data_IF_633038845097
#
_entry.id   IF_633038845097
#
_cell.length_a   1.000
_cell.length_b   1.000
_cell.length_c   1.000
_cell.angle_alpha   90.00
_cell.angle_beta   90.00
_cell.angle_gamma   90.00
#
_symmetry.space_group_name_H-M   'P 1'
#
loop_
_entity.id
_entity.type
_entity.pdbx_description
1 polymer ?
#
# COMPACT_ATOMS: atom_id res chain seq x y z
N UNK A 1 -49.31 10.74 31.85
CA UNK A 1 -48.52 11.42 31.07
C UNK A 1 -47.06 10.35 31.05
N UNK A 2 -46.92 10.17 30.00
CA UNK A 2 -45.82 9.43 29.34
C UNK A 2 -44.36 10.11 29.28
N UNK A 3 -43.48 9.97 29.86
CA UNK A 3 -41.99 10.72 29.41
C UNK A 3 -41.12 9.41 28.95
N UNK A 4 -41.01 9.51 27.92
CA UNK A 4 -39.94 8.17 27.03
C UNK A 4 -38.56 8.80 27.20
N UNK A 5 -37.73 8.06 28.40
CA UNK A 5 -36.21 7.89 27.96
C UNK A 5 -35.91 7.31 26.80
N UNK A 6 -35.56 7.56 25.86
CA UNK A 6 -34.70 7.13 25.11
C UNK A 6 -33.07 6.90 25.60
N UNK A 7 -32.83 5.77 25.87
CA UNK A 7 -31.41 5.37 25.98
C UNK A 7 -30.78 5.94 24.74
N UNK A 8 -29.88 6.44 24.81
CA UNK A 8 -28.77 6.51 23.44
C UNK A 8 -28.12 5.28 23.21
N UNK A 9 -28.53 4.61 21.54
CA UNK A 9 -28.30 3.90 21.19
C UNK A 9 -26.91 3.47 21.09
N UNK A 10 -26.07 2.49 21.61
CA UNK A 10 -24.71 2.24 21.83
C UNK A 10 -23.76 2.51 20.28
N UNK A 11 -23.45 3.15 20.03
CA UNK A 11 -22.65 3.09 18.58
C UNK A 11 -22.15 1.78 18.26
N UNK A 12 -22.60 1.37 16.80
CA UNK A 12 -22.17 -0.04 16.64
C UNK A 12 -20.79 0.09 16.05
N UNK A 13 -19.84 -1.23 16.58
CA UNK A 13 -18.95 -1.79 16.32
C UNK A 13 -18.36 -0.54 14.98
N UNK A 14 -17.68 0.40 14.96
CA UNK A 14 -16.84 0.57 13.74
C UNK A 14 -15.47 -0.69 13.83
N UNK A 15 -15.42 -1.41 12.75
CA UNK A 15 -13.73 -2.42 12.61
C UNK A 15 -12.72 -1.53 12.83
N UNK A 16 -12.27 -1.46 14.26
CA UNK A 16 -11.22 -0.95 14.71
C UNK A 16 -9.83 -1.57 14.12
N UNK A 17 -9.60 -1.58 13.02
CA UNK A 17 -8.26 -2.39 12.30
C UNK A 17 -7.37 -1.83 13.15
N UNK A 18 -6.56 -2.43 14.25
CA UNK A 18 -5.71 -1.76 14.89
C UNK A 18 -4.57 -1.75 14.48
N UNK A 19 -3.41 -0.84 14.18
CA UNK A 19 -1.96 -0.77 13.45
C UNK A 19 -1.67 -2.28 14.36
N UNK A 20 -1.43 -2.56 15.41
CA UNK A 20 -0.93 -3.85 16.28
C UNK A 20 -1.22 -5.06 15.55
N UNK A 21 -2.36 -5.07 14.90
CA UNK A 21 -3.30 -6.20 14.32
C UNK A 21 -2.48 -6.46 13.08
N UNK A 22 -2.10 -5.60 12.29
CA UNK A 22 -1.99 -5.74 10.89
C UNK A 22 -0.09 -5.93 10.79
N UNK A 23 0.63 -5.57 12.24
CA UNK A 23 2.01 -5.96 12.43
C UNK A 23 1.95 -7.28 12.91
N UNK A 24 0.99 -8.01 13.70
CA UNK A 24 0.89 -9.28 14.15
C UNK A 24 1.01 -9.74 12.71
N UNK A 25 0.00 -9.88 11.71
CA UNK A 25 -0.21 -10.50 10.42
C UNK A 25 1.22 -10.51 9.69
N UNK A 26 1.75 -9.58 9.54
CA UNK A 26 2.84 -8.52 8.70
C UNK A 26 4.30 -9.60 9.37
N UNK A 27 4.22 -10.40 10.83
CA UNK A 27 5.19 -10.37 11.59
C UNK A 27 5.16 -11.83 10.88
N UNK A 28 4.10 -12.51 10.58
CA UNK A 28 3.36 -13.78 10.07
C UNK A 28 3.55 -13.82 9.04
N UNK A 29 3.33 -13.64 8.12
CA UNK A 29 3.53 -13.10 6.46
C UNK A 29 4.76 -13.26 6.57
N UNK A 30 6.27 -12.49 7.32
CA UNK A 30 7.37 -12.27 6.85
C UNK A 30 7.94 -13.85 7.41
N UNK A 31 7.39 -14.56 7.98
CA UNK A 31 7.87 -16.23 8.63
C UNK A 31 7.40 -17.19 7.59
N UNK A 32 6.21 -16.89 7.08
CA UNK A 32 5.98 -17.98 6.62
C UNK A 32 6.03 -18.06 4.88
N UNK A 33 5.93 -16.58 4.44
CA UNK A 33 5.59 -16.19 2.81
C UNK A 33 7.24 -15.52 2.66
N UNK A 34 8.01 -15.55 3.09
CA UNK A 34 9.89 -14.68 2.65
C UNK A 34 9.39 -15.17 1.45
N UNK A 35 9.13 -16.39 0.32
CA UNK A 35 9.46 -16.48 -1.05
C UNK A 35 8.61 -15.13 -1.83
N UNK A 36 6.89 -15.39 -1.49
CA UNK A 36 6.06 -14.37 -1.51
C UNK A 36 6.45 -12.93 -1.39
N UNK A 37 7.39 -12.51 -0.97
CA UNK A 37 8.05 -11.15 -0.57
C UNK A 37 8.68 -10.58 -1.16
N UNK A 38 10.13 -11.87 -0.98
CA UNK A 38 10.70 -11.48 -2.26
C UNK A 38 10.87 -11.36 -3.15
N UNK A 39 9.70 -11.96 -4.34
CA UNK A 39 8.91 -12.64 -5.31
C UNK A 39 8.39 -10.73 -5.77
N UNK A 40 7.65 -10.15 -4.47
CA UNK A 40 7.19 -9.02 -4.77
C UNK A 40 8.16 -7.63 -4.80
N UNK A 41 9.20 -8.20 -4.12
CA UNK A 41 10.54 -7.51 -4.16
C UNK A 41 10.88 -6.85 -5.25
N UNK A 42 11.00 -8.26 -6.08
CA UNK A 42 11.89 -8.42 -7.47
C UNK A 42 10.97 -7.83 -8.17
N UNK A 43 9.64 -8.38 -8.19
CA UNK A 43 8.61 -6.88 -9.45
C UNK A 43 8.97 -5.58 -9.12
N UNK A 44 9.25 -5.39 -7.87
CA UNK A 44 9.50 -3.53 -7.71
C UNK A 44 10.94 -3.43 -9.13
N UNK A 45 11.56 -3.81 -8.19
CA UNK A 45 12.86 -3.65 -8.73
C UNK A 45 13.11 -4.01 -10.71
N UNK A 46 12.83 -5.17 -11.16
CA UNK A 46 12.02 -5.18 -12.21
C UNK A 46 12.11 -4.28 -13.66
N UNK A 47 12.42 -4.36 -14.63
CA UNK A 47 11.51 -3.41 -15.45
C UNK A 47 10.50 -3.18 -16.11
N UNK A 48 9.95 -4.05 -15.93
CA UNK A 48 8.41 -4.15 -16.23
C UNK A 48 7.69 -3.34 -15.51
N UNK A 49 8.19 -2.99 -14.29
CA UNK A 49 7.16 -2.35 -12.89
C UNK A 49 6.77 -1.34 -13.55
N UNK A 50 8.34 -0.45 -14.50
CA UNK A 50 8.38 0.88 -14.65
C UNK A 50 7.38 0.87 -15.73
N UNK A 51 6.34 1.93 -15.51
CA UNK A 51 5.06 2.53 -16.56
C UNK A 51 5.68 3.05 -17.67
N UNK A 52 4.99 2.65 -18.69
CA UNK A 52 5.46 2.66 -20.06
C UNK A 52 4.10 3.61 -20.88
N UNK A 53 4.51 4.41 -21.84
CA UNK A 53 3.50 5.22 -22.33
C UNK A 53 2.84 4.30 -23.73
N UNK A 54 3.01 3.20 -23.38
CA UNK A 54 2.09 1.99 -24.98
C UNK A 54 1.31 1.90 -24.26
N UNK A 55 -0.04 1.40 -25.22
CA UNK A 55 -1.35 0.55 -24.64
C UNK A 55 -1.37 -0.85 -24.78
N UNK A 56 -0.08 -1.26 -24.94
CA UNK A 56 -0.10 -2.72 -25.06
C UNK A 56 0.77 -3.01 -23.48
N UNK A 57 1.46 -2.02 -23.06
CA UNK A 57 1.96 -2.14 -21.53
C UNK A 57 1.18 -2.75 -20.23
N UNK A 58 1.22 -3.65 -19.58
CA UNK A 58 0.55 -4.32 -18.46
C UNK A 58 1.34 -4.22 -17.52
N UNK A 59 1.53 -3.97 -16.37
CA UNK A 59 1.89 -3.86 -14.86
C UNK A 59 2.14 -5.79 -14.55
N UNK A 60 3.47 -5.85 -14.02
CA UNK A 60 3.30 -7.04 -13.31
C UNK A 60 2.63 -6.66 -12.25
N UNK A 61 1.85 -8.36 -11.47
CA UNK A 61 1.37 -8.82 -10.75
C UNK A 61 2.10 -9.92 -9.84
N UNK A 62 1.48 -10.42 -8.75
CA UNK A 62 1.50 -11.53 -8.36
C UNK A 62 0.45 -11.56 -6.54
N UNK A 63 -0.15 -13.41 -7.31
CA UNK A 63 -1.32 -13.54 -6.69
C UNK A 63 -0.36 -13.86 -5.23
N UNK A 64 -0.97 -13.65 -4.20
CA UNK A 64 -0.69 -13.67 -2.76
C UNK A 64 -0.85 -15.43 -2.11
N UNK A 65 -0.29 -15.85 -1.67
CA UNK A 65 -0.78 -17.28 -1.25
C UNK A 65 -2.19 -16.70 -0.10
N UNK A 66 -2.75 -17.83 0.07
CA UNK A 66 -3.66 -17.92 1.65
C UNK A 66 -2.56 -18.19 2.63
N UNK A 67 -2.97 -17.05 3.77
CA UNK A 67 -2.28 -16.91 4.84
C UNK A 67 -3.45 -17.50 6.04
N UNK A 68 -2.75 -17.46 7.08
CA UNK A 68 -4.18 -17.86 8.54
C UNK A 68 -5.11 -16.40 8.99
N UNK A 69 -6.37 -16.16 8.52
CA UNK A 69 -7.17 -15.24 8.37
C UNK A 69 -7.13 -14.15 7.48
N UNK A 70 -5.45 -14.62 6.44
CA UNK A 70 -5.36 -13.51 5.03
C UNK A 70 -5.81 -14.15 3.80
N UNK A 71 -6.98 -14.05 3.43
CA UNK A 71 -7.49 -14.36 1.75
C UNK A 71 -6.26 -14.03 0.71
N UNK A 72 -6.24 -14.75 -1.37
CA UNK A 72 -5.25 -14.68 -1.43
C UNK A 72 -5.60 -13.21 -2.36
N UNK A 73 -5.08 -12.61 -2.20
CA UNK A 73 -4.59 -10.62 -3.08
C UNK A 73 -3.89 -10.85 -4.30
N UNK A 74 -4.45 -10.23 -5.53
CA UNK A 74 -3.82 -9.85 -6.51
C UNK A 74 -2.98 -8.39 -6.10
N UNK A 75 -1.89 -8.22 -5.65
CA UNK A 75 -0.98 -7.11 -5.68
C UNK A 75 -0.25 -6.64 -7.58
N UNK A 76 -0.83 -5.94 -7.79
CA UNK A 76 -0.28 -5.22 -8.86
C UNK A 76 0.75 -4.28 -8.95
N UNK A 77 1.87 -4.19 -9.47
CA UNK A 77 2.75 -3.38 -9.18
C UNK A 77 3.55 -2.01 -10.18
N UNK A 78 3.44 -1.10 -9.81
CA UNK A 78 3.46 0.38 -11.39
C UNK A 78 4.37 1.17 -10.19
N UNK A 79 5.59 1.35 -11.08
CA UNK A 79 6.88 2.04 -10.81
C UNK A 79 6.64 3.77 -11.65
N UNK A 80 7.14 4.32 -11.43
CA UNK A 80 7.36 5.99 -11.96
C UNK A 80 8.68 6.66 -11.90
N UNK A 81 9.33 7.36 -12.86
CA UNK A 81 10.14 8.12 -12.13
C UNK A 81 10.12 9.52 -11.93
N UNK A 82 10.14 9.83 -10.91
CA UNK A 82 10.18 11.18 -10.21
C UNK A 82 10.52 12.23 -10.98
N UNK A 83 9.95 13.23 -11.21
CA UNK A 83 10.25 14.39 -12.21
C UNK A 83 11.04 15.46 -10.76
N UNK A 84 11.17 16.49 -11.45
CA UNK A 84 12.11 17.38 -10.57
C UNK A 84 11.01 17.99 -9.69
N UNK A 85 10.22 18.54 -9.81
CA UNK A 85 9.03 19.41 -8.95
C UNK A 85 8.64 18.55 -7.82
N UNK A 86 8.55 16.96 -8.23
CA UNK A 86 8.18 15.92 -7.18
C UNK A 86 9.61 16.13 -5.99
N UNK A 87 10.89 15.91 -6.08
CA UNK A 87 11.68 15.84 -6.29
C UNK A 87 12.23 17.06 -4.99
N UNK A 88 12.02 18.75 -5.85
CA UNK A 88 12.62 19.43 -5.12
C UNK A 88 11.43 19.20 -3.20
N UNK A 89 9.84 19.30 -4.08
CA UNK A 89 9.11 18.81 -2.81
C UNK A 89 9.68 18.18 -1.52
N UNK A 90 10.27 16.65 -2.26
CA UNK A 90 10.79 15.67 -1.22
C UNK A 90 11.83 16.46 -0.31
N UNK A 91 12.58 17.18 -0.84
CA UNK A 91 14.04 17.65 -0.29
C UNK A 91 13.52 18.58 0.62
N UNK A 92 12.50 19.89 0.55
CA UNK A 92 12.31 20.97 0.97
C UNK A 92 11.14 20.24 1.97
N UNK A 93 10.74 18.50 2.64
CA UNK A 93 10.17 18.43 3.59
C UNK A 93 11.03 18.01 4.71
N UNK A 94 12.44 17.91 4.29
CA UNK A 94 13.39 17.54 4.83
C UNK A 94 13.81 15.98 4.79
N UNK A 95 13.19 15.36 3.35
CA UNK A 95 14.20 14.12 3.68
C UNK A 95 16.26 14.45 2.88
N UNK A 96 16.85 13.91 3.79
CA UNK A 96 18.06 13.37 3.03
C UNK A 96 18.41 12.43 2.15
N UNK A 97 17.96 12.07 1.53
CA UNK A 97 17.44 11.05 0.23
C UNK A 97 16.98 11.89 -1.09
N UNK A 98 17.49 11.51 -2.18
CA UNK A 98 16.78 11.62 -3.36
C UNK A 98 15.81 10.89 -3.91
N UNK A 99 14.58 11.29 -3.77
CA UNK A 99 13.86 10.31 -4.67
C UNK A 99 13.94 10.60 -5.94
N UNK A 100 14.09 8.79 -6.46
CA UNK A 100 14.30 8.49 -8.22
C UNK A 100 12.85 7.76 -8.44
N UNK A 101 11.99 6.95 -7.67
CA UNK A 101 10.76 6.09 -7.86
C UNK A 101 9.91 6.80 -7.06
N UNK A 102 8.40 6.68 -7.93
CA UNK A 102 6.96 6.73 -6.81
C UNK A 102 6.64 4.98 -7.43
N UNK A 103 6.45 4.30 -6.60
CA UNK A 103 6.09 3.14 -6.14
C UNK A 103 4.69 3.06 -6.00
N UNK A 104 3.66 1.89 -6.45
CA UNK A 104 2.31 1.86 -6.67
C UNK A 104 1.91 0.69 -6.23
N UNK A 105 1.61 -0.15 -5.18
CA UNK A 105 1.01 -1.00 -4.96
C UNK A 105 -1.17 -1.21 -4.98
N UNK A 106 -1.24 -1.57 -6.13
CA UNK A 106 -2.86 -1.46 -6.40
C UNK A 106 -3.13 -3.20 -6.05
N UNK A 107 -4.17 -3.53 -4.69
CA UNK A 107 -4.46 -5.07 -4.10
C UNK A 107 -5.48 -4.66 -4.67
N UNK A 108 -6.10 -6.12 -4.79
CA UNK A 108 -7.27 -6.17 -5.62
C UNK A 108 -7.93 -7.86 -5.22
N UNK A 109 -8.89 -8.26 -4.82
CA UNK A 109 -9.26 -9.69 -4.74
C UNK A 109 -9.43 -10.30 -6.29
N UNK A 110 -8.62 -11.27 -6.25
CA UNK A 110 -8.88 -12.19 -7.77
C UNK A 110 -10.14 -12.48 -7.93
N UNK A 111 -11.24 -12.52 -7.15
CA UNK A 111 -12.37 -13.47 -7.30
C UNK A 111 -13.27 -11.54 -7.32
N UNK A 112 -12.91 -10.36 -7.83
CA UNK A 112 -13.46 -9.17 -7.58
C UNK A 112 -14.41 -8.42 -6.84
N UNK A 113 -13.94 -9.50 -5.62
CA UNK A 113 -14.56 -8.74 -4.38
C UNK A 113 -13.95 -7.18 -3.61
N UNK A 114 -14.58 -7.11 -2.11
CA UNK A 114 -13.68 -6.45 -1.91
C UNK A 114 -12.68 -6.59 -0.38
N UNK A 115 -11.67 -5.57 -0.63
CA UNK A 115 -10.52 -6.35 0.13
C UNK A 115 -10.45 -5.45 0.88
N UNK A 116 -9.99 -6.88 2.60
CA UNK A 116 -10.06 -6.72 3.63
C UNK A 116 -8.61 -5.48 3.71
N UNK A 117 -8.95 -3.91 4.29
CA UNK A 117 -8.16 -3.11 4.79
C UNK A 117 -7.15 -3.96 5.54
N UNK A 118 -6.82 -4.61 6.66
CA UNK A 118 -6.41 -5.27 7.76
C UNK A 118 -5.49 -6.54 6.87
N UNK A 119 -5.95 -7.24 5.73
CA UNK A 119 -5.20 -7.81 5.11
C UNK A 119 -4.14 -7.15 4.24
N UNK A 120 -4.89 -6.10 3.24
CA UNK A 120 -3.67 -5.38 2.73
C UNK A 120 -2.65 -4.86 3.27
N UNK A 121 -3.33 -3.85 4.32
CA UNK A 121 -2.09 -2.83 5.25
C UNK A 121 -1.26 -4.17 5.23
N UNK A 122 -1.34 -5.59 6.09
CA UNK A 122 -0.74 -6.55 6.70
C UNK A 122 0.53 -6.69 5.50
N UNK A 123 0.05 -6.92 3.71
CA UNK A 123 1.12 -7.45 3.22
C UNK A 123 1.88 -6.25 2.85
N UNK A 124 1.52 -4.77 2.94
CA UNK A 124 2.39 -3.54 2.73
C UNK A 124 3.37 -3.82 3.33
N UNK A 125 3.10 -3.95 5.04
CA UNK A 125 3.96 -3.37 6.35
C UNK A 125 4.98 -5.01 6.44
N UNK A 126 4.33 -6.21 5.84
CA UNK A 126 5.39 -6.80 5.69
C UNK A 126 6.34 -6.74 4.73
N UNK A 127 6.12 -6.24 3.78
CA UNK A 127 7.48 -5.89 2.50
C UNK A 127 8.06 -4.84 2.72
N UNK A 128 7.34 -3.78 3.15
CA UNK A 128 8.41 -2.20 3.44
C UNK A 128 9.14 -2.62 4.87
N UNK A 129 8.52 -3.22 5.58
CA UNK A 129 9.58 -3.37 7.30
C UNK A 129 9.05 -2.08 8.36
N UNK A 130 9.07 -2.47 9.14
CA UNK A 130 8.93 -0.81 10.09
C UNK A 130 9.39 0.09 10.03
N UNK A 131 10.70 -0.20 9.93
CA UNK A 131 11.42 1.38 9.89
C UNK A 131 11.00 2.34 8.82
N UNK A 132 10.10 1.69 7.66
CA UNK A 132 9.47 2.26 6.37
C UNK A 132 8.06 2.77 6.37
N UNK A 133 7.58 2.06 6.72
CA UNK A 133 6.17 2.02 6.98
C UNK A 133 5.39 3.21 7.02
N UNK A 134 5.89 4.50 7.86
CA UNK A 134 5.73 6.02 7.46
C UNK A 134 5.77 6.47 6.54
N UNK A 135 6.39 6.10 5.48
CA UNK A 135 6.44 6.70 4.31
C UNK A 135 5.07 6.28 3.17
N UNK A 136 5.04 5.25 3.61
CA UNK A 136 3.77 4.34 2.60
C UNK A 136 2.36 5.72 3.03
N UNK A 137 1.68 5.99 1.68
CA UNK A 137 0.44 6.63 2.59
C UNK A 137 -0.73 5.42 1.20
N UNK A 138 -1.86 5.37 2.01
CA UNK A 138 -2.25 4.65 1.15
C UNK A 138 -3.50 6.09 0.48
N UNK A 139 -4.04 5.62 -0.87
CA UNK A 139 -4.45 6.22 -1.81
C UNK A 139 -5.72 5.31 -2.61
N UNK A 140 -6.90 5.76 -2.03
CA UNK A 140 -8.08 5.25 -2.50
C UNK A 140 -8.76 3.74 -0.98
N UNK A 141 -10.25 3.70 -1.58
CA UNK A 141 -10.89 3.01 -0.46
C UNK A 141 -11.45 1.91 -1.28
N UNK A 142 -11.76 0.68 -0.58
CA UNK A 142 -12.70 -0.01 -0.95
C UNK A 142 -12.06 -1.27 -1.67
N UNK A 143 -12.56 -1.44 -2.98
CA UNK A 143 -12.38 -2.41 -4.17
C UNK A 143 -10.96 -2.81 -4.61
N UNK A 144 -10.48 -2.12 -4.34
CA UNK A 144 -8.50 -2.14 -4.86
C UNK A 144 -8.01 -0.66 -4.01
N UNK A 145 -7.50 -1.24 -2.83
CA UNK A 145 -6.62 -0.30 -2.04
C UNK A 145 -5.33 0.11 -2.41
N UNK A 146 -4.80 1.06 -2.72
CA UNK A 146 -3.42 1.49 -3.39
C UNK A 146 -2.16 2.35 -2.60
N UNK A 147 -1.13 1.18 -2.20
CA UNK A 147 -0.43 1.79 -1.79
C UNK A 147 0.72 2.75 -2.06
N UNK A 148 0.69 3.74 -1.76
CA UNK A 148 2.15 4.74 -2.78
C UNK A 148 3.20 5.13 -1.89
N UNK A 149 4.14 5.17 -1.99
CA UNK A 149 5.73 5.59 -1.43
C UNK A 149 6.10 6.24 -2.47
N UNK A 150 7.43 6.74 -2.38
CA UNK A 150 8.60 7.62 -2.72
C UNK A 150 9.68 6.88 -2.55
N UNK A 151 11.01 6.26 -3.56
CA UNK A 151 11.95 5.41 -3.11
C UNK A 151 13.11 5.88 -3.98
N UNK A 152 14.16 6.04 -3.39
CA UNK A 152 15.45 6.24 -3.98
C UNK A 152 16.04 5.27 -5.19
N UNK A 153 17.07 5.79 -5.71
CA UNK A 153 18.08 4.65 -6.74
C UNK A 153 17.96 3.38 -6.03
N UNK A 154 18.38 3.18 -4.91
CA UNK A 154 18.13 1.92 -4.27
C UNK A 154 17.06 1.48 -3.84
N UNK A 155 15.77 1.70 -4.52
CA UNK A 155 14.71 1.31 -3.76
C UNK A 155 14.37 1.30 -2.77
N UNK A 156 14.98 2.52 -1.38
CA UNK A 156 14.72 2.68 -0.12
C UNK A 156 13.89 3.69 0.04
N UNK A 157 12.45 3.30 1.02
CA UNK A 157 11.72 4.23 0.91
C UNK A 157 12.02 5.57 1.54
N UNK A 158 11.55 6.96 0.98
CA UNK A 158 11.82 8.04 1.18
C UNK A 158 10.54 8.58 1.78
N UNK A 159 10.48 9.68 3.09
CA UNK A 159 9.78 10.18 3.64
C UNK A 159 9.38 11.05 2.85
N UNK A 160 8.23 11.56 2.71
CA UNK A 160 7.24 12.16 2.03
C UNK A 160 6.08 13.38 2.25
N UNK A 161 5.48 13.87 1.96
CA UNK A 161 4.16 14.45 2.33
C UNK A 161 2.93 13.94 1.61
N UNK A 162 1.94 13.49 2.07
CA UNK A 162 0.61 12.49 1.58
C UNK A 162 0.39 13.40 0.34
N UNK A 163 0.47 14.88 0.13
CA UNK A 163 0.09 15.88 -0.47
C UNK A 163 0.27 15.57 -1.97
N UNK A 164 1.71 15.28 -2.04
CA UNK A 164 2.71 14.44 -3.41
C UNK A 164 1.80 13.79 -3.98
N UNK A 165 0.68 12.80 -3.27
CA UNK A 165 -0.30 11.76 -4.25
C UNK A 165 -1.49 11.87 -4.78
N UNK A 166 -2.06 13.21 -4.02
CA UNK A 166 -3.59 13.39 -4.69
C UNK A 166 -4.04 13.18 -6.29
N UNK A 167 -2.97 13.97 -6.65
CA UNK A 167 -2.95 13.32 -8.33
C UNK A 167 -3.14 12.06 -8.75
N UNK A 168 -2.37 11.12 -7.99
CA UNK A 168 -2.65 9.49 -8.06
C UNK A 168 -4.14 9.24 -7.71
N UNK A 169 -4.50 9.56 -6.66
CA UNK A 169 -6.08 9.77 -5.81
C UNK A 169 -6.93 9.74 -6.86
N UNK A 170 -6.98 10.60 -7.65
CA UNK A 170 -7.91 11.16 -8.54
C UNK A 170 -7.60 10.40 -9.94
N UNK A 171 -6.43 9.17 -10.13
CA UNK A 171 -6.80 8.86 -11.61
C UNK A 171 -6.63 6.84 -11.43
N UNK A 172 -6.72 6.62 -9.54
CA UNK A 172 -7.01 5.44 -9.24
C UNK A 172 -8.63 4.91 -9.29
#
# INVERSE_FOLDING_TARGET
MHNLSRRPASPTSADHTTPAAAWEIADDLRRREPATLHDLDSIIHHPRSLARPVASWRPPSKVTPRAPGVPPLSITVTRHRVGEVARQRVLEYGSARTPAYLISLRITDPRGGRVASLAAEAWVRALIGEGHVRSVHEIGEGQSPTYVWMADGEFTPVRSPASLYAGFSAAA
#
